data_IF_497233868856
#
_entry.id   IF_497233868856
#
_cell.length_a   1.000
_cell.length_b   1.000
_cell.length_c   1.000
_cell.angle_alpha   90.00
_cell.angle_beta   90.00
_cell.angle_gamma   90.00
#
_symmetry.space_group_name_H-M   'P 1'
#
loop_
_entity.id
_entity.type
_entity.pdbx_description
1 polymer ?
#
# COMPACT_ATOMS: atom_id res chain seq x y z
N UNK A 1 6.43 5.94 -45.62
CA UNK A 1 6.48 6.66 -44.29
C UNK A 1 6.63 5.60 -43.42
N UNK A 2 6.97 5.61 -42.40
CA UNK A 2 7.56 4.48 -41.92
C UNK A 2 6.76 4.11 -40.46
N UNK A 3 6.06 2.72 -41.05
CA UNK A 3 5.41 1.63 -39.80
C UNK A 3 6.02 2.19 -38.35
N UNK A 4 4.80 2.37 -37.37
CA UNK A 4 4.68 2.91 -35.85
C UNK A 4 4.83 1.62 -35.20
N UNK A 5 6.16 1.57 -34.41
CA UNK A 5 6.78 0.26 -34.26
C UNK A 5 5.87 0.08 -33.42
N UNK A 6 4.52 -0.66 -32.85
CA UNK A 6 3.92 -0.91 -31.34
C UNK A 6 4.11 -1.07 -30.19
N UNK A 7 3.98 -0.12 -29.34
CA UNK A 7 5.01 0.28 -27.89
C UNK A 7 3.64 -0.39 -26.78
N UNK A 8 3.88 -1.79 -27.05
CA UNK A 8 3.05 -2.70 -25.89
C UNK A 8 4.01 -2.17 -24.77
N UNK A 9 3.45 -1.79 -24.10
CA UNK A 9 3.64 -1.31 -22.57
C UNK A 9 4.13 -2.77 -21.91
N UNK A 10 5.41 -2.47 -21.86
CA UNK A 10 6.21 -3.61 -20.62
C UNK A 10 5.55 -4.64 -19.56
N UNK A 11 4.17 -3.58 -19.24
CA UNK A 11 3.68 -4.68 -18.27
C UNK A 11 2.75 -5.77 -18.82
N UNK A 12 2.25 -5.35 -20.11
CA UNK A 12 1.45 -6.58 -20.70
C UNK A 12 2.06 -7.72 -21.45
N UNK A 13 3.17 -7.76 -21.27
CA UNK A 13 4.37 -8.75 -21.34
C UNK A 13 4.77 -9.68 -20.81
N UNK A 14 5.13 -9.06 -19.31
CA UNK A 14 4.87 -9.46 -17.75
C UNK A 14 3.75 -10.36 -18.08
N UNK A 15 2.59 -10.25 -17.75
CA UNK A 15 1.98 -10.63 -16.96
C UNK A 15 1.44 -12.18 -18.08
N UNK A 16 1.78 -12.20 -19.43
CA UNK A 16 1.90 -13.10 -20.21
C UNK A 16 2.71 -13.98 -19.94
N UNK A 17 3.82 -14.12 -19.48
CA UNK A 17 5.03 -14.61 -19.35
C UNK A 17 4.89 -15.21 -18.01
N UNK A 18 4.44 -14.21 -17.03
CA UNK A 18 3.97 -14.81 -15.76
C UNK A 18 2.40 -16.13 -15.74
N UNK A 19 1.99 -15.77 -16.38
CA UNK A 19 0.73 -16.94 -16.66
C UNK A 19 1.31 -17.97 -16.99
N UNK A 20 2.42 -18.20 -18.89
CA UNK A 20 2.29 -19.29 -19.40
C UNK A 20 3.59 -19.92 -17.92
N UNK A 21 4.17 -19.58 -17.43
CA UNK A 21 5.43 -19.96 -16.72
C UNK A 21 4.80 -20.25 -15.34
N UNK A 22 3.10 -19.76 -14.44
CA UNK A 22 2.70 -20.05 -13.41
C UNK A 22 2.04 -21.55 -14.19
N UNK A 23 1.25 -21.69 -15.38
CA UNK A 23 0.97 -22.91 -15.75
C UNK A 23 1.72 -24.25 -16.39
N UNK A 24 3.22 -23.49 -16.42
CA UNK A 24 3.98 -24.77 -16.95
C UNK A 24 3.96 -25.57 -15.50
N UNK A 25 4.55 -24.27 -14.22
CA UNK A 25 4.96 -25.20 -13.27
C UNK A 25 3.38 -25.97 -12.57
N UNK A 26 3.02 -25.33 -12.63
CA UNK A 26 1.31 -26.15 -12.14
C UNK A 26 1.14 -28.04 -12.75
N UNK A 27 1.24 -27.54 -14.33
CA UNK A 27 1.20 -28.83 -14.96
C UNK A 27 2.42 -29.93 -13.97
N UNK A 28 3.22 -29.75 -14.33
CA UNK A 28 4.52 -30.07 -13.91
C UNK A 28 4.04 -30.55 -12.29
N UNK A 29 4.10 -29.83 -11.45
CA UNK A 29 3.43 -30.11 -9.89
C UNK A 29 2.51 -31.42 -10.25
N UNK A 30 1.29 -30.73 -10.97
CA UNK A 30 0.25 -31.94 -11.21
C UNK A 30 0.41 -33.19 -11.51
N UNK A 31 1.00 -33.53 -12.50
CA UNK A 31 2.21 -34.36 -12.75
C UNK A 31 2.83 -35.14 -11.86
N UNK A 32 3.64 -34.41 -10.96
CA UNK A 32 5.10 -34.60 -10.01
C UNK A 32 3.92 -35.24 -8.59
N UNK A 33 2.40 -34.83 -8.85
CA UNK A 33 1.35 -35.49 -7.72
C UNK A 33 0.67 -36.87 -7.63
N UNK A 34 0.37 -36.68 -8.66
CA UNK A 34 -0.77 -37.51 -9.65
C UNK A 34 0.26 -38.77 -10.19
N UNK A 35 1.48 -38.67 -10.51
CA UNK A 35 2.50 -40.38 -10.67
C UNK A 35 2.60 -40.64 -9.64
N UNK A 36 2.33 -42.25 -10.05
CA UNK A 36 2.23 -43.36 -9.16
C UNK A 36 3.57 -43.89 -8.87
N UNK A 37 4.09 -44.05 -7.87
CA UNK A 37 5.59 -44.39 -7.52
C UNK A 37 6.11 -45.09 -8.12
N UNK A 38 5.64 -46.16 -8.95
CA UNK A 38 6.27 -47.53 -9.69
C UNK A 38 6.85 -46.72 -10.51
N UNK A 39 6.42 -45.74 -11.44
CA UNK A 39 6.78 -44.96 -12.82
C UNK A 39 7.73 -43.67 -12.19
N UNK A 40 7.98 -43.52 -11.16
CA UNK A 40 9.01 -42.64 -10.53
C UNK A 40 10.33 -43.55 -9.77
N UNK A 41 10.30 -44.89 -9.69
CA UNK A 41 11.31 -45.71 -9.20
C UNK A 41 12.11 -46.17 -10.75
N UNK A 42 11.04 -46.49 -11.73
CA UNK A 42 11.20 -46.62 -13.50
C UNK A 42 11.84 -45.23 -13.83
N UNK A 43 11.91 -44.48 -13.50
CA UNK A 43 12.75 -43.03 -13.68
C UNK A 43 13.51 -42.91 -12.98
N UNK A 44 13.68 -42.99 -12.19
CA UNK A 44 14.74 -43.23 -11.24
C UNK A 44 16.20 -44.20 -11.32
N UNK A 45 15.50 -45.02 -11.51
CA UNK A 45 16.67 -46.22 -12.22
C UNK A 45 17.37 -46.22 -13.44
N UNK A 46 16.52 -45.43 -14.36
CA UNK A 46 17.09 -45.31 -15.52
C UNK A 46 17.86 -43.83 -15.76
N UNK A 47 17.52 -42.75 -14.81
CA UNK A 47 18.16 -41.39 -14.90
C UNK A 47 19.23 -41.11 -13.57
N UNK A 48 19.66 -42.12 -12.36
CA UNK A 48 20.50 -42.41 -11.48
C UNK A 48 19.90 -41.39 -10.10
N UNK A 49 18.66 -40.80 -10.25
CA UNK A 49 18.66 -39.56 -9.35
C UNK A 49 18.04 -40.01 -7.93
N UNK A 50 19.23 -40.58 -7.12
CA UNK A 50 18.82 -41.39 -5.73
C UNK A 50 17.92 -40.98 -4.38
N UNK A 51 17.41 -39.33 -4.62
CA UNK A 51 16.77 -38.89 -3.67
C UNK A 51 15.41 -37.56 -4.36
N UNK A 52 14.06 -38.04 -4.50
CA UNK A 52 13.35 -37.47 -5.27
C UNK A 52 12.34 -36.54 -3.87
N UNK A 53 11.98 -35.56 -3.73
CA UNK A 53 11.59 -34.90 -2.06
C UNK A 53 10.24 -36.06 -2.07
N UNK A 54 9.87 -36.18 -0.74
CA UNK A 54 8.41 -36.82 -0.57
C UNK A 54 7.33 -36.69 -0.77
N UNK A 55 6.37 -37.11 -1.12
CA UNK A 55 5.16 -37.42 -1.77
C UNK A 55 4.34 -36.24 -1.12
N UNK A 56 4.80 -36.28 0.56
CA UNK A 56 3.55 -35.73 1.83
C UNK A 56 4.03 -34.17 1.32
N UNK A 57 5.14 -33.64 0.33
CA UNK A 57 5.12 -32.23 -0.18
C UNK A 57 3.96 -31.74 -1.10
N UNK A 58 3.28 -32.77 -2.01
CA UNK A 58 2.50 -32.77 -2.90
C UNK A 58 0.82 -32.25 -2.14
N UNK A 59 1.12 -32.77 -0.83
CA UNK A 59 -0.12 -32.28 0.06
C UNK A 59 -0.08 -31.14 0.99
N UNK A 60 1.39 -30.71 1.27
CA UNK A 60 2.02 -30.01 2.05
C UNK A 60 1.71 -28.42 1.24
N UNK A 61 2.08 -28.38 0.23
CA UNK A 61 2.21 -27.03 -0.47
C UNK A 61 0.97 -26.15 -0.21
N UNK A 62 -0.36 -26.80 -1.33
CA UNK A 62 -1.61 -26.65 -1.25
C UNK A 62 -2.23 -26.55 0.04
N UNK A 63 -1.63 -26.96 1.39
CA UNK A 63 -2.25 -26.80 2.25
C UNK A 63 -1.77 -25.25 2.32
N UNK A 64 -0.71 -25.09 2.84
CA UNK A 64 0.18 -23.67 3.24
C UNK A 64 -0.05 -22.80 2.16
N UNK A 65 -0.68 -23.08 1.17
CA UNK A 65 -0.98 -21.99 -0.07
C UNK A 65 -2.07 -21.14 0.54
N UNK A 66 -2.69 -22.42 1.17
CA UNK A 66 -4.66 -21.79 0.94
C UNK A 66 -4.17 -20.94 2.76
N UNK A 67 -3.42 -22.15 3.57
CA UNK A 67 -3.18 -21.07 5.32
C UNK A 67 -2.61 -19.94 4.83
N UNK A 68 -1.64 -19.72 3.82
CA UNK A 68 -0.93 -18.37 3.43
C UNK A 68 -1.84 -17.06 2.86
N UNK A 69 -2.95 -17.71 2.05
CA UNK A 69 -3.66 -16.73 1.75
C UNK A 69 -4.91 -16.22 2.63
N UNK A 70 -5.11 -16.58 3.84
CA UNK A 70 -6.09 -16.39 4.77
C UNK A 70 -4.90 -15.38 5.85
N UNK A 71 -3.73 -15.99 6.19
CA UNK A 71 -2.95 -15.35 6.90
C UNK A 71 -2.75 -13.97 6.26
N UNK A 72 -2.57 -13.62 5.39
CA UNK A 72 -1.68 -12.65 4.72
C UNK A 72 -2.65 -11.53 4.88
N UNK A 73 -3.96 -11.59 4.82
CA UNK A 73 -4.67 -10.36 4.77
C UNK A 73 -5.05 -10.40 6.18
N UNK A 74 -4.93 -10.75 6.86
CA UNK A 74 -5.61 -10.89 8.32
C UNK A 74 -4.09 -10.17 8.93
N UNK A 75 -2.78 -10.41 8.57
CA UNK A 75 -1.76 -10.23 8.93
C UNK A 75 -1.54 -8.39 8.78
N UNK A 76 -2.12 -8.00 7.25
CA UNK A 76 -2.37 -7.11 6.46
C UNK A 76 -2.90 -6.13 7.28
N UNK A 77 -4.26 -6.08 7.66
CA UNK A 77 -5.25 -5.85 8.30
C UNK A 77 -4.48 -4.87 9.72
N UNK A 78 -3.99 -5.90 10.25
CA UNK A 78 -3.13 -5.92 12.04
C UNK A 78 -1.87 -4.82 11.64
N UNK A 79 -1.17 -5.10 10.69
CA UNK A 79 -0.28 -4.38 10.29
C UNK A 79 -0.59 -2.82 9.75
N UNK A 80 -1.77 -2.79 9.18
CA UNK A 80 -2.20 -1.08 8.76
C UNK A 80 -3.12 -0.81 9.87
N UNK A 81 -3.21 -1.62 10.81
CA UNK A 81 -3.94 -0.94 12.27
C UNK A 81 -2.74 -0.68 13.45
N UNK A 82 -1.84 -1.75 13.21
CA UNK A 82 -0.57 -0.91 13.97
C UNK A 82 0.20 0.61 13.57
N UNK A 83 -0.15 0.60 11.93
CA UNK A 83 0.58 1.44 11.24
C UNK A 83 -0.01 2.69 11.40
N UNK A 84 -1.46 3.14 11.44
CA UNK A 84 -2.32 3.74 11.80
C UNK A 84 -2.38 5.23 12.94
N UNK A 85 -2.41 6.13 12.83
CA UNK A 85 -2.11 7.04 13.92
C UNK A 85 -3.64 6.49 15.22
N UNK A 86 -3.43 6.62 16.11
CA UNK A 86 -4.47 6.60 17.37
C UNK A 86 -5.95 7.57 16.68
N UNK A 87 -6.65 7.21 17.06
CA UNK A 87 -8.07 7.73 16.46
C UNK A 87 -8.48 9.09 17.20
N UNK A 88 -7.54 9.40 18.57
CA UNK A 88 -8.04 10.68 19.06
C UNK A 88 -6.83 11.78 18.79
N UNK A 89 -5.88 11.55 17.88
CA UNK A 89 -4.82 11.56 16.89
C UNK A 89 -5.30 12.64 16.03
N UNK A 90 -5.03 14.19 16.07
CA UNK A 90 -5.06 15.20 15.15
C UNK A 90 -4.78 14.46 13.41
N UNK A 91 -3.68 14.41 13.98
CA UNK A 91 -3.11 13.37 12.26
C UNK A 91 -3.59 12.21 11.62
N UNK A 92 -4.54 11.63 12.50
CA UNK A 92 -5.54 11.32 11.56
C UNK A 92 -6.01 11.85 10.28
N UNK A 93 -6.20 12.91 10.88
CA UNK A 93 -7.50 13.78 10.08
C UNK A 93 -6.44 15.40 9.30
N UNK A 94 -5.42 15.04 8.93
CA UNK A 94 -4.69 16.33 8.74
C UNK A 94 -3.45 15.26 7.97
N UNK A 95 -2.91 16.07 6.29
CA UNK A 95 -1.90 15.53 5.53
C UNK A 95 -0.85 16.36 5.20
N UNK A 96 0.07 16.23 4.58
CA UNK A 96 1.05 16.96 4.11
C UNK A 96 0.91 17.91 3.01
N UNK A 97 -0.63 17.67 2.64
CA UNK A 97 -1.57 18.61 1.76
C UNK A 97 -2.25 19.90 2.27
N UNK A 98 -2.36 19.42 3.81
CA UNK A 98 -3.01 21.05 4.48
C UNK A 98 -2.67 21.87 3.88
N UNK A 99 -3.72 23.28 3.35
CA UNK A 99 -2.82 24.58 3.23
C UNK A 99 -3.45 25.46 4.58
N UNK A 100 -2.47 25.21 5.33
CA UNK A 100 -2.87 26.23 6.77
C UNK A 100 -2.90 27.84 6.34
N UNK A 101 -3.89 28.38 6.76
CA UNK A 101 -4.14 29.86 6.44
C UNK A 101 -2.87 30.34 7.82
N UNK A 102 -2.08 30.85 7.26
CA UNK A 102 -1.09 31.89 7.74
C UNK A 102 -1.72 32.74 8.46
N UNK A 103 -2.46 33.37 9.29
CA UNK A 103 -2.80 34.39 10.18
C UNK A 103 -2.14 35.05 10.99
N UNK A 104 -1.40 36.72 10.88
CA UNK A 104 -1.01 37.19 11.39
C UNK A 104 -1.57 37.11 13.24
N UNK A 105 -2.34 36.48 13.95
CA UNK A 105 -2.96 36.49 14.87
C UNK A 105 -2.37 35.53 15.75
N UNK A 106 -1.86 36.88 17.08
CA UNK A 106 -0.74 36.64 17.91
C UNK A 106 -1.32 35.49 18.62
N UNK A 107 -0.77 34.60 18.79
CA UNK A 107 0.10 33.57 20.22
C UNK A 107 -0.28 31.98 20.23
N UNK A 108 -0.81 31.45 18.98
CA UNK A 108 -1.16 30.19 19.47
C UNK A 108 -0.26 28.98 17.86
N UNK A 109 0.54 29.06 18.15
CA UNK A 109 1.13 28.10 17.15
C UNK A 109 0.86 26.43 17.44
N UNK A 110 -0.06 26.67 17.09
CA UNK A 110 -0.26 24.96 16.70
C UNK A 110 0.37 24.23 15.57
N UNK A 111 1.35 23.97 16.65
CA UNK A 111 2.45 22.98 15.69
C UNK A 111 1.37 21.76 14.52
N UNK A 112 1.18 22.36 13.41
CA UNK A 112 -0.08 21.20 12.50
C UNK A 112 0.69 20.15 12.26
N UNK A 113 1.96 19.69 12.70
CA UNK A 113 2.84 18.71 12.89
C UNK A 113 3.47 18.75 14.41
N UNK A 114 3.00 18.39 15.34
CA UNK A 114 3.91 17.92 16.31
C UNK A 114 4.59 16.80 15.87
N UNK A 115 5.87 16.88 16.40
CA UNK A 115 7.55 16.17 15.99
C UNK A 115 7.28 14.28 16.33
N UNK A 116 5.59 14.21 16.61
CA UNK A 116 5.41 12.53 16.45
C UNK A 116 4.74 11.85 15.18
N UNK A 117 4.00 13.10 14.33
CA UNK A 117 3.30 12.86 12.95
C UNK A 117 4.66 12.60 12.01
N UNK A 118 5.02 11.64 11.83
CA UNK A 118 5.58 11.47 10.28
C UNK A 118 5.31 11.73 9.42
N UNK A 119 5.56 12.89 9.13
CA UNK A 119 5.21 13.85 8.03
C UNK A 119 6.28 13.51 6.67
N UNK A 120 5.45 12.60 5.80
CA UNK A 120 7.13 12.34 4.45
C UNK A 120 6.85 13.75 4.46
N UNK A 121 8.19 14.21 4.21
CA UNK A 121 9.10 15.73 3.89
C UNK A 121 8.19 15.88 2.50
N UNK A 122 7.50 16.98 2.67
CA UNK A 122 7.03 17.69 0.86
C UNK A 122 7.80 18.79 0.84
N UNK A 123 8.72 18.83 -0.44
CA UNK A 123 9.59 19.97 -0.72
C UNK A 123 8.20 21.45 -0.86
N UNK A 124 8.38 22.08 0.40
CA UNK A 124 7.18 23.59 0.42
C UNK A 124 8.16 24.07 -0.87
N UNK A 125 7.01 23.29 -1.93
CA UNK A 125 7.10 25.18 -2.78
C UNK A 125 6.84 26.67 -2.30
N UNK A 126 7.94 27.20 -2.44
CA UNK A 126 8.05 28.53 -1.78
C UNK A 126 6.92 29.67 -3.01
N UNK A 127 5.57 29.88 -2.38
CA UNK A 127 4.90 30.63 -3.73
C UNK A 127 5.31 31.95 -3.59
N UNK A 128 6.56 32.52 -4.28
CA UNK A 128 7.37 33.97 -4.67
C UNK A 128 6.12 35.05 -4.70
N UNK A 129 5.66 35.57 -3.42
CA UNK A 129 5.05 36.60 -3.52
C UNK A 129 5.23 37.83 -4.29
N UNK A 130 4.69 37.42 -5.69
CA UNK A 130 4.38 39.21 -6.53
C UNK A 130 3.37 38.95 -6.43
N UNK A 131 2.44 40.44 -6.62
CA UNK A 131 0.98 40.78 -5.83
C UNK A 131 1.22 41.60 -7.01
N UNK A 132 0.35 40.92 -7.91
CA UNK A 132 -0.60 41.81 -8.65
C UNK A 132 -2.08 42.28 -7.99
N UNK A 133 -2.05 43.45 -8.66
CA UNK A 133 -3.25 44.09 -7.79
C UNK A 133 -4.77 43.17 -7.85
N UNK A 134 -5.14 42.58 -8.62
CA UNK A 134 -6.13 41.81 -8.73
C UNK A 134 -6.27 40.26 -8.41
N UNK A 135 -4.81 39.78 -7.59
CA UNK A 135 -5.01 38.04 -6.98
C UNK A 135 -6.24 37.90 -6.15
N UNK A 136 -6.44 36.66 -6.79
CA UNK A 136 -8.13 36.24 -5.85
C UNK A 136 -6.95 35.35 -4.73
N UNK A 137 -7.25 35.61 -3.17
CA UNK A 137 -6.60 35.10 -2.57
C UNK A 137 -6.29 33.51 -2.20
N UNK A 138 -5.20 32.81 -1.94
CA UNK A 138 -4.70 31.64 -2.04
C UNK A 138 -6.17 31.16 -0.96
N UNK A 139 -6.53 29.79 -1.38
CA UNK A 139 -7.56 29.02 -0.78
C UNK A 139 -6.33 28.26 0.30
N UNK A 140 -7.29 28.77 1.50
CA UNK A 140 -6.47 27.81 2.74
C UNK A 140 -7.67 26.79 3.75
N UNK A 141 -7.41 25.44 4.42
CA UNK A 141 -8.17 25.00 4.85
C UNK A 141 -7.95 25.64 6.27
N UNK A 142 -9.41 25.48 6.72
CA UNK A 142 -9.66 26.00 8.10
C UNK A 142 -9.63 24.75 9.11
N UNK A 143 -8.88 25.22 10.16
CA UNK A 143 -8.65 23.90 11.14
C UNK A 143 -9.77 23.76 12.20
N UNK A 144 -10.57 22.42 12.03
CA UNK A 144 -11.49 21.85 12.94
C UNK A 144 -10.86 22.29 14.19
N UNK A 145 -9.70 22.71 14.63
CA UNK A 145 -9.93 22.43 16.21
C UNK A 145 -10.29 23.64 16.63
N UNK A 146 -10.15 24.76 15.66
CA UNK A 146 -10.39 26.50 15.96
C UNK A 146 -11.87 26.62 15.90
N UNK A 147 -12.17 26.04 15.13
CA UNK A 147 -14.30 25.84 14.73
C UNK A 147 -14.25 24.74 16.05
N UNK A 148 -14.03 24.07 16.49
CA UNK A 148 -14.76 23.06 17.62
C UNK A 148 -14.56 24.21 18.68
N UNK A 149 -13.87 25.06 19.31
CA UNK A 149 -13.22 25.60 20.00
C UNK A 149 -14.13 26.69 20.41
N UNK A 150 -14.40 27.27 19.38
CA UNK A 150 -15.54 28.54 18.90
C UNK A 150 -16.72 27.88 19.43
N UNK A 151 -17.07 26.99 18.57
CA UNK A 151 -18.55 26.45 18.92
C UNK A 151 -18.63 25.73 20.43
N UNK A 152 -17.95 24.93 20.88
CA UNK A 152 -18.16 25.12 22.24
C UNK A 152 -18.05 26.48 23.18
N UNK A 153 -17.45 27.59 22.78
CA UNK A 153 -17.49 28.65 23.64
C UNK A 153 -18.60 29.31 23.34
N UNK A 154 -19.75 29.10 22.21
CA UNK A 154 -20.43 29.83 21.68
C UNK A 154 -21.43 29.20 22.87
N UNK A 155 -21.70 27.72 22.57
CA UNK A 155 -22.46 26.84 23.35
C UNK A 155 -22.77 27.76 24.39
N UNK A 156 -21.57 27.43 25.65
CA UNK A 156 -21.28 27.77 26.73
C UNK A 156 -21.54 29.51 27.33
N UNK A 157 -21.68 30.18 26.57
CA UNK A 157 -22.24 31.03 26.71
C UNK A 157 -24.02 31.30 26.46
N UNK A 158 -24.51 30.36 26.14
CA UNK A 158 -25.64 30.21 25.88
C UNK A 158 -26.32 29.51 26.97
N UNK A 159 -25.74 29.07 27.62
CA UNK A 159 -26.06 28.34 29.18
C UNK A 159 -25.81 29.54 29.95
#
# INVERSE_FOLDING_TARGET
>A
MSSTPNQKSNNESCGYVTFVLSNAFAILYALYAFLPDSLIQQIDEQYGITHYPPRELAVYIPTYLVILFFCVPIMYMGLNMLSAPKVDDVCAIWDTRSNECRDNHQGVKFDACTSDCKCVQCESSEDTGESEPFSIPSICDLDVRLVNQYMYQQLKKLD
#
